data_IF_850456524935
#
_entry.id   IF_850456524935
#
_cell.length_a   1.000
_cell.length_b   1.000
_cell.length_c   1.000
_cell.angle_alpha   90.00
_cell.angle_beta   90.00
_cell.angle_gamma   90.00
#
_symmetry.space_group_name_H-M   'P 1'
#
loop_
_entity.id
_entity.type
_entity.pdbx_description
1 polymer ?
#
# COMPACT_ATOMS: atom_id res chain seq x y z
N UNK A 1 17.90 -3.67 8.11
CA UNK A 1 19.02 -3.25 7.42
C UNK A 1 18.82 -1.80 7.33
N UNK A 2 19.86 -1.29 8.08
CA UNK A 2 20.20 0.07 8.66
C UNK A 2 20.99 1.04 7.12
N UNK A 3 20.48 1.69 7.24
CA UNK A 3 21.12 3.03 6.30
C UNK A 3 22.39 3.45 6.66
N UNK A 4 22.95 3.96 5.38
CA UNK A 4 24.55 3.84 5.99
C UNK A 4 24.39 5.38 5.30
N UNK A 5 25.31 6.03 5.80
CA UNK A 5 25.96 7.81 5.73
C UNK A 5 25.57 7.95 4.19
N UNK A 6 26.12 7.17 3.57
CA UNK A 6 26.17 6.93 2.12
C UNK A 6 25.04 7.32 1.90
N UNK A 7 23.77 6.42 1.95
CA UNK A 7 22.45 6.53 1.57
C UNK A 7 22.24 8.08 1.89
N UNK A 8 22.33 8.44 3.45
CA UNK A 8 21.66 9.98 3.38
C UNK A 8 22.56 11.18 2.57
N UNK A 9 23.95 10.88 2.92
CA UNK A 9 24.17 11.99 1.79
C UNK A 9 23.54 11.71 0.06
N UNK A 10 23.90 10.38 -0.21
CA UNK A 10 22.78 10.44 -1.48
C UNK A 10 21.66 11.42 -2.08
N UNK A 11 20.84 10.95 -0.71
CA UNK A 11 19.65 11.48 -0.43
C UNK A 11 19.57 13.28 -0.71
N UNK A 12 20.52 13.59 -0.04
CA UNK A 12 20.40 15.21 0.43
C UNK A 12 20.81 15.28 -0.87
N UNK A 13 21.58 14.66 -1.50
CA UNK A 13 22.31 15.44 -2.88
C UNK A 13 21.21 15.05 -3.93
N UNK A 14 20.45 14.36 -4.23
CA UNK A 14 19.41 14.17 -4.94
C UNK A 14 18.45 14.96 -4.71
N UNK A 15 17.63 15.67 -3.54
CA UNK A 15 16.63 17.10 -2.79
C UNK A 15 17.04 18.12 -3.43
N UNK A 16 18.57 18.47 -3.23
CA UNK A 16 19.17 19.80 -3.78
C UNK A 16 18.87 19.38 -5.48
N UNK A 17 18.94 18.23 -6.15
CA UNK A 17 18.69 18.36 -7.79
C UNK A 17 17.38 18.70 -8.85
N UNK A 18 16.66 18.02 -7.67
CA UNK A 18 14.57 17.93 -8.18
C UNK A 18 14.18 19.23 -7.99
N UNK A 19 14.48 20.20 -6.64
CA UNK A 19 13.98 21.50 -6.53
C UNK A 19 13.12 21.54 -5.32
N UNK A 20 12.69 22.86 -5.21
CA UNK A 20 11.04 22.64 -4.53
C UNK A 20 10.32 22.47 -4.81
N UNK A 21 9.61 21.58 -5.66
CA UNK A 21 8.86 20.90 -6.63
C UNK A 21 8.75 19.59 -6.21
N UNK A 22 9.57 19.10 -5.66
CA UNK A 22 9.68 17.12 -4.85
C UNK A 22 9.28 17.61 -3.74
N UNK A 23 8.03 16.80 -3.54
CA UNK A 23 7.72 16.25 -2.18
C UNK A 23 8.22 15.00 -1.76
N UNK A 24 8.88 15.56 -0.66
CA UNK A 24 9.51 14.04 0.54
C UNK A 24 8.50 13.91 1.36
N UNK A 25 8.74 12.42 2.00
CA UNK A 25 8.36 12.05 3.22
C UNK A 25 8.51 13.24 4.03
N UNK A 26 7.81 13.52 5.58
CA UNK A 26 8.30 14.47 6.30
C UNK A 26 9.38 13.77 7.14
N UNK A 27 10.64 14.71 7.90
CA UNK A 27 11.54 13.83 8.42
C UNK A 27 11.62 13.10 9.44
N UNK A 28 10.18 12.62 10.42
CA UNK A 28 9.94 12.22 11.01
C UNK A 28 9.03 11.01 11.03
N UNK A 29 8.61 10.99 9.53
CA UNK A 29 7.94 9.62 8.86
C UNK A 29 8.70 8.45 9.59
N UNK A 30 7.97 7.27 9.52
CA UNK A 30 8.50 6.17 9.91
C UNK A 30 9.21 5.70 8.54
N UNK A 31 10.55 5.82 8.46
CA UNK A 31 11.27 5.84 7.03
C UNK A 31 11.50 4.04 6.76
N UNK A 32 11.47 3.30 7.62
CA UNK A 32 11.67 2.06 7.58
C UNK A 32 10.35 1.46 7.43
N UNK A 33 9.02 1.41 7.64
CA UNK A 33 7.95 0.96 7.31
C UNK A 33 7.54 1.32 5.99
N UNK A 34 7.66 2.66 5.78
CA UNK A 34 7.25 3.10 4.56
C UNK A 34 8.29 2.23 2.72
N UNK A 35 10.09 2.62 3.36
CA UNK A 35 10.07 1.14 2.68
C UNK A 35 10.25 -0.07 2.66
N UNK A 36 9.52 -0.42 3.52
CA UNK A 36 8.78 -1.74 3.64
C UNK A 36 7.83 -1.68 2.96
N UNK A 37 6.63 -0.91 3.04
CA UNK A 37 5.30 -0.81 2.24
C UNK A 37 5.87 -1.02 0.36
N UNK A 38 6.82 0.17 0.45
CA UNK A 38 7.01 0.52 -1.51
C UNK A 38 7.42 -0.64 -1.97
N UNK A 39 8.71 -1.05 -0.89
CA UNK A 39 9.25 -2.44 -1.82
C UNK A 39 8.04 -3.61 -2.09
N UNK A 40 7.01 -3.66 -0.97
CA UNK A 40 6.23 -4.66 -1.54
C UNK A 40 5.29 -4.39 -2.38
N UNK A 41 4.89 -3.27 -2.55
CA UNK A 41 3.90 -3.03 -3.24
C UNK A 41 4.92 -3.07 -4.87
N UNK A 42 5.96 -2.84 -5.08
CA UNK A 42 6.88 -2.90 -6.37
C UNK A 42 7.07 -4.75 -6.16
N UNK A 43 6.82 -5.23 -5.42
CA UNK A 43 7.14 -7.03 -5.24
C UNK A 43 5.93 -7.61 -5.74
N UNK A 44 4.61 -7.36 -5.25
CA UNK A 44 3.52 -7.60 -5.23
C UNK A 44 3.09 -7.17 -6.55
N UNK A 45 3.21 -5.92 -7.33
CA UNK A 45 2.96 -5.28 -8.67
C UNK A 45 3.68 -6.34 -9.59
N UNK A 46 5.16 -6.88 -9.41
CA UNK A 46 5.51 -7.36 -10.14
C UNK A 46 5.11 -9.10 -10.28
N UNK A 47 4.29 -9.35 -8.99
CA UNK A 47 3.64 -10.88 -9.19
C UNK A 47 2.48 -10.87 -9.80
N UNK A 48 1.63 -9.76 -9.46
CA UNK A 48 0.20 -9.58 -10.42
C UNK A 48 0.54 -9.25 -11.74
N UNK A 49 2.00 -8.99 -12.07
CA UNK A 49 2.20 -8.60 -13.96
C UNK A 49 2.88 -9.96 -14.52
N UNK A 50 2.96 -11.20 -13.78
CA UNK A 50 3.24 -12.30 -13.79
C UNK A 50 1.75 -13.44 -14.33
N UNK A 51 0.75 -12.99 -14.07
CA UNK A 51 -0.25 -13.78 -13.89
C UNK A 51 -0.93 -13.17 -15.01
N UNK A 52 -1.70 -14.71 -16.15
CA UNK A 52 -1.90 -13.99 -17.18
C UNK A 52 -3.50 -13.57 -17.16
N UNK A 53 -4.53 -13.22 -17.69
CA UNK A 53 -5.83 -12.99 -17.46
C UNK A 53 -6.71 -14.00 -16.79
N UNK A 54 -6.43 -15.20 -17.67
CA UNK A 54 -7.10 -16.37 -17.46
C UNK A 54 -6.64 -17.24 -15.75
N UNK A 55 -5.35 -16.60 -15.51
CA UNK A 55 -4.96 -16.89 -14.20
C UNK A 55 -5.84 -16.08 -12.97
N UNK A 56 -6.09 -15.24 -13.17
CA UNK A 56 -7.09 -14.42 -12.27
C UNK A 56 -8.31 -15.05 -11.35
N UNK A 57 -8.84 -15.79 -12.23
CA UNK A 57 -10.18 -17.14 -12.23
C UNK A 57 -9.47 -18.31 -11.19
N UNK A 58 -8.25 -18.46 -11.29
CA UNK A 58 -7.56 -19.59 -10.75
C UNK A 58 -7.95 -19.12 -8.41
N UNK A 59 -7.76 -19.82 -8.08
CA UNK A 59 -7.78 -20.38 -6.68
C UNK A 59 -6.59 -19.38 -5.82
N UNK A 60 -6.83 -18.47 -4.96
CA UNK A 60 -5.82 -18.09 -3.97
C UNK A 60 -5.26 -19.36 -2.78
N UNK A 61 -3.98 -18.61 -2.28
CA UNK A 61 -3.86 -19.22 -1.15
C UNK A 61 -5.21 -18.90 0.08
N UNK A 62 -6.24 -18.10 -0.39
CA UNK A 62 -6.79 -17.86 0.80
C UNK A 62 -7.84 -18.37 0.38
N UNK A 63 -8.78 -19.36 1.42
CA UNK A 63 -9.89 -20.06 1.16
C UNK A 63 -11.05 -19.35 0.68
N UNK A 64 -12.02 -19.83 -0.86
CA UNK A 64 -12.74 -19.45 -0.98
C UNK A 64 -12.40 -17.95 -1.72
N UNK A 65 -11.44 -17.69 -2.06
CA UNK A 65 -11.39 -16.68 -2.52
C UNK A 65 -10.44 -16.97 -4.07
N UNK A 66 -10.35 -16.19 -5.22
CA UNK A 66 -9.34 -16.27 -6.45
C UNK A 66 -8.60 -15.49 -6.65
N UNK A 67 -7.53 -15.14 -7.30
CA UNK A 67 -7.03 -13.90 -7.29
C UNK A 67 -7.21 -13.01 -7.46
N UNK A 68 -8.41 -12.67 -8.15
CA UNK A 68 -9.91 -11.38 -8.20
C UNK A 68 -9.63 -11.08 -7.13
N UNK A 69 -9.67 -11.79 -5.87
CA UNK A 69 -10.19 -11.12 -4.44
C UNK A 69 -9.07 -10.63 -4.08
N UNK A 70 -7.79 -11.22 -4.00
CA UNK A 70 -6.82 -11.05 -2.87
C UNK A 70 -6.09 -9.72 -3.97
N UNK A 71 -6.28 -9.23 -5.35
CA UNK A 71 -5.91 -8.23 -6.00
C UNK A 71 -6.80 -6.93 -5.16
N UNK A 72 -8.32 -7.20 -5.30
CA UNK A 72 -9.28 -5.99 -4.99
C UNK A 72 -9.00 -5.84 -3.49
N UNK A 73 -9.08 -6.74 -2.73
CA UNK A 73 -8.68 -6.53 -1.38
C UNK A 73 -7.38 -5.54 -1.16
N UNK A 74 -6.52 -6.21 -1.94
CA UNK A 74 -5.03 -5.11 -1.51
C UNK A 74 -5.08 -3.82 -2.34
N UNK A 75 -6.11 -3.89 -3.46
CA UNK A 75 -6.50 -2.46 -4.06
C UNK A 75 -7.26 -1.26 -2.97
N UNK A 76 -8.72 -1.89 -2.09
CA UNK A 76 -9.67 -1.39 -1.51
C UNK A 76 -8.52 -0.86 -0.13
N UNK A 77 -7.47 -2.16 0.43
CA UNK A 77 -7.17 -1.80 1.53
C UNK A 77 -5.95 -0.26 1.58
N UNK A 78 -5.37 -0.09 0.01
CA UNK A 78 -4.75 0.88 -0.04
C UNK A 78 -5.90 2.30 -0.33
N UNK A 79 -6.82 2.10 -0.87
CA UNK A 79 -7.69 3.47 -1.60
C UNK A 79 -8.56 3.99 -0.07
N UNK A 80 -8.57 3.08 1.12
CA UNK A 80 -9.45 3.43 1.96
C UNK A 80 -8.22 3.81 3.19
N UNK A 81 -7.05 3.15 3.14
CA UNK A 81 -6.04 4.47 3.99
C UNK A 81 -5.72 5.56 2.97
N UNK A 82 -5.51 5.80 1.62
CA UNK A 82 -5.68 6.68 1.39
C UNK A 82 -6.78 7.61 1.88
N UNK A 83 -8.29 7.58 1.54
CA UNK A 83 -9.60 8.33 1.80
C UNK A 83 -9.32 8.49 3.31
N UNK A 84 -8.68 7.90 4.20
CA UNK A 84 -8.66 8.03 5.76
C UNK A 84 -7.56 9.33 5.76
N UNK A 85 -6.35 9.12 5.41
CA UNK A 85 -5.27 10.20 5.09
C UNK A 85 -5.30 11.50 4.84
N UNK A 86 -6.10 11.30 3.70
CA UNK A 86 -6.68 12.69 3.29
C UNK A 86 -7.86 13.41 4.29
N UNK A 87 -8.41 12.47 4.70
CA UNK A 87 -9.34 13.37 5.58
C UNK A 87 -9.24 14.12 6.60
N UNK A 88 -7.73 13.78 7.37
CA UNK A 88 -6.80 14.81 8.47
C UNK A 88 -6.25 16.20 7.73
N UNK A 89 -6.09 15.79 6.41
CA UNK A 89 -5.56 17.38 5.59
C UNK A 89 -6.49 18.12 5.11
N UNK A 90 -7.49 17.53 4.64
CA UNK A 90 -8.71 18.45 4.02
C UNK A 90 -10.16 17.49 4.13
N UNK A 91 -11.15 18.37 3.63
CA UNK A 91 -12.46 17.70 3.84
C UNK A 91 -12.71 16.67 2.60
N UNK A 92 -13.39 15.54 3.03
CA UNK A 92 -13.65 14.37 2.38
C UNK A 92 -15.14 15.10 1.52
N UNK A 93 -14.66 14.34 0.23
CA UNK A 93 -16.51 14.30 -0.63
C UNK A 93 -17.63 13.89 0.27
N UNK A 94 -18.67 13.98 -0.12
CA UNK A 94 -19.40 13.24 0.20
C UNK A 94 -19.69 11.45 0.15
N UNK A 95 -18.90 11.32 -2.12
CA UNK A 95 -18.61 10.01 -2.00
C UNK A 95 -17.61 9.30 -1.24
N UNK A 96 -16.73 9.69 -0.86
CA UNK A 96 -15.59 9.36 -0.11
C UNK A 96 -15.72 9.13 1.50
N UNK A 97 -16.81 10.14 2.16
CA UNK A 97 -16.90 9.67 3.03
C UNK A 97 -18.43 8.36 3.59
N UNK A 98 -19.00 8.27 2.47
CA UNK A 98 -19.93 7.33 2.22
C UNK A 98 -19.49 6.01 1.59
N UNK A 99 -18.22 5.85 1.13
CA UNK A 99 -17.14 4.56 0.18
C UNK A 99 -17.11 3.96 1.24
N UNK A 100 -17.59 2.29 0.90
CA UNK A 100 -17.14 1.18 1.70
C UNK A 100 -16.31 -0.07 1.06
N UNK A 101 -15.59 -0.74 1.19
CA UNK A 101 -14.93 -1.59 0.51
C UNK A 101 -16.02 -3.16 0.12
N UNK A 102 -15.91 -3.22 -1.33
CA UNK A 102 -16.82 -4.42 -1.12
C UNK A 102 -15.88 -5.61 -1.97
N UNK A 103 -14.92 -6.29 -1.56
CA UNK A 103 -14.41 -7.05 -2.10
C UNK A 103 -15.09 -7.81 -2.54
N UNK A 104 -15.82 -8.36 -3.06
CA UNK A 104 -16.63 -9.37 -3.29
C UNK A 104 -17.10 -8.83 -4.83
N UNK A 105 -17.59 -7.77 -4.99
CA UNK A 105 -18.48 -6.92 -6.15
C UNK A 105 -16.81 -6.11 -6.85
N UNK A 106 -15.91 -5.92 -6.09
CA UNK A 106 -14.61 -5.52 -7.09
C UNK A 106 -14.07 -6.72 -7.48
N UNK A 107 -14.27 -8.12 -7.24
CA UNK A 107 -13.63 -9.36 -7.49
C UNK A 107 -14.66 -9.77 -9.40
N UNK A 108 -15.38 -9.15 -9.25
CA UNK A 108 -16.14 -9.26 -10.55
C UNK A 108 -15.46 -8.26 -11.49
N UNK A 109 -14.77 -7.07 -11.34
CA UNK A 109 -14.69 -6.38 -12.64
C UNK A 109 -13.85 -6.95 -13.08
N UNK A 110 -13.51 -6.69 -14.79
CA UNK A 110 -12.74 -7.35 -15.65
C UNK A 110 -11.15 -7.00 -15.39
N UNK A 111 -10.44 -7.86 -15.81
CA UNK A 111 -9.19 -8.41 -15.16
C UNK A 111 -7.78 -7.28 -15.33
N UNK A 112 -8.10 -5.96 -16.52
CA UNK A 112 -7.80 -4.65 -16.83
C UNK A 112 -8.27 -3.81 -15.89
N UNK A 113 -9.43 -4.03 -15.48
CA UNK A 113 -10.05 -2.78 -14.04
C UNK A 113 -9.33 -3.01 -13.07
N UNK A 114 -9.17 -4.70 -12.71
CA UNK A 114 -8.21 -4.92 -11.08
C UNK A 114 -7.22 -4.64 -11.56
N UNK A 115 -6.50 -4.90 -12.53
CA UNK A 115 -4.36 -3.79 -12.76
C UNK A 115 -4.94 -2.38 -12.73
N UNK A 116 -5.62 -1.67 -13.34
CA UNK A 116 -5.83 -0.56 -13.12
C UNK A 116 -6.36 -0.62 -11.60
N UNK A 117 -7.06 -0.88 -11.19
CA UNK A 117 -7.60 -0.48 -9.89
C UNK A 117 -6.51 -0.65 -8.87
N UNK A 118 -5.39 -1.48 -8.90
CA UNK A 118 -4.11 -1.56 -8.03
C UNK A 118 -3.28 -1.06 -8.43
N UNK A 119 -2.98 -0.28 -9.47
CA UNK A 119 -1.84 0.63 -9.81
C UNK A 119 -2.36 2.17 -9.27
N UNK A 120 -3.51 2.51 -9.76
CA UNK A 120 -4.48 3.65 -9.09
C UNK A 120 -4.05 3.79 -7.56
N UNK A 121 -4.64 3.04 -7.15
CA UNK A 121 -4.95 2.63 -5.32
C UNK A 121 -3.42 2.81 -4.73
N UNK A 122 -2.85 1.92 -5.13
CA UNK A 122 -1.19 2.16 -4.45
C UNK A 122 -0.42 3.30 -5.06
N UNK A 123 -0.45 4.46 -6.02
CA UNK A 123 -0.14 5.28 -6.23
C UNK A 123 -0.73 6.59 -5.61
N UNK A 124 -2.14 6.33 -5.13
CA UNK A 124 -2.98 7.37 -4.47
C UNK A 124 -2.57 7.15 -3.41
N UNK A 125 -2.46 6.19 -2.62
CA UNK A 125 -1.43 5.65 -1.18
C UNK A 125 -0.05 6.52 -0.95
N UNK A 126 0.20 6.45 -1.76
CA UNK A 126 2.03 6.56 -1.70
C UNK A 126 1.95 8.17 -1.92
N UNK A 127 1.61 8.84 -2.67
CA UNK A 127 0.69 9.95 -2.44
C UNK A 127 0.54 10.98 -1.01
N UNK A 128 -0.47 9.96 -0.62
CA UNK A 128 -0.34 10.70 0.60
C UNK A 128 0.18 10.55 2.00
N UNK A 129 0.91 9.51 1.86
CA UNK A 129 1.95 9.31 2.79
C UNK A 129 3.12 10.08 2.46
N UNK A 130 3.31 10.84 0.93
CA UNK A 130 3.93 12.10 1.10
C UNK A 130 3.53 13.40 1.56
N UNK A 131 2.19 13.37 1.04
CA UNK A 131 1.60 14.45 1.98
C UNK A 131 0.89 14.75 3.34
N UNK A 132 1.53 13.85 3.95
CA UNK A 132 1.57 13.96 5.61
C UNK A 132 2.36 15.30 6.12
N UNK A 133 1.99 15.70 6.79
CA UNK A 133 2.81 16.79 7.62
C UNK A 133 3.50 16.06 8.70
N UNK A 134 4.66 16.50 9.65
CA UNK A 134 4.87 16.34 10.81
C UNK A 134 4.35 15.93 11.72
N UNK A 135 3.41 16.69 12.24
CA UNK A 135 2.06 16.28 12.80
C UNK A 135 1.29 15.71 13.10
N UNK A 136 0.59 15.54 11.51
CA UNK A 136 0.42 14.37 11.41
C UNK A 136 0.20 12.74 11.33
N UNK A 137 1.55 12.34 11.40
CA UNK A 137 2.36 11.20 12.27
C UNK A 137 1.87 10.87 13.44
N UNK A 138 1.23 11.88 14.59
CA UNK A 138 1.59 11.58 15.85
C UNK A 138 -0.22 11.73 16.05
N UNK A 139 -0.99 11.91 14.53
CA UNK A 139 -2.71 11.22 14.80
C UNK A 139 -2.88 9.73 14.82
N UNK A 140 -4.33 10.06 15.05
CA UNK A 140 -4.57 8.42 14.53
C UNK A 140 -5.77 8.63 13.31
N UNK A 141 -5.87 7.63 13.07
CA UNK A 141 -7.10 7.37 11.36
C UNK A 141 -8.11 6.25 11.69
N UNK A 142 -9.18 6.30 11.12
CA UNK A 142 -10.55 5.67 11.58
C UNK A 142 -10.13 4.64 10.37
N UNK A 143 -9.87 2.89 10.35
CA UNK A 143 -9.60 2.40 9.28
C UNK A 143 -10.74 1.40 8.12
N UNK A 144 -11.33 0.86 7.83
CA UNK A 144 -12.60 -0.19 7.46
C UNK A 144 -12.63 -0.60 8.68
N UNK A 145 -14.07 -1.24 9.07
CA UNK A 145 -14.82 -1.42 10.13
C UNK A 145 -14.50 -0.43 11.70
N UNK A 146 -13.98 0.52 11.42
CA UNK A 146 -13.93 1.50 12.26
C UNK A 146 -12.99 1.19 13.44
N UNK A 147 -12.05 0.82 13.16
CA UNK A 147 -10.14 0.63 13.94
C UNK A 147 -9.85 1.84 14.15
N UNK A 148 -9.29 2.43 14.90
CA UNK A 148 -8.82 3.49 15.11
C UNK A 148 -7.72 2.91 15.21
N UNK A 149 -6.09 3.47 14.45
CA UNK A 149 -4.92 3.02 14.16
C UNK A 149 -4.25 4.58 14.37
N UNK A 150 -3.13 4.49 15.12
CA UNK A 150 -1.79 5.42 14.77
C UNK A 150 -1.47 5.26 13.58
N UNK A 151 -1.23 6.84 12.98
CA UNK A 151 -0.63 7.24 11.56
C UNK A 151 -0.02 6.60 11.02
N UNK A 152 0.99 6.59 11.86
CA UNK A 152 2.61 5.76 12.05
C UNK A 152 2.94 4.58 11.73
N UNK A 153 1.68 3.67 12.25
CA UNK A 153 0.93 2.37 12.33
C UNK A 153 0.88 1.74 10.78
N UNK A 154 0.12 2.63 9.93
CA UNK A 154 -0.32 2.70 8.62
C UNK A 154 0.60 2.58 7.35
N UNK A 155 2.09 2.56 7.67
CA UNK A 155 2.81 2.21 6.36
C UNK A 155 3.17 0.36 6.83
N UNK A 156 3.62 0.14 8.10
CA UNK A 156 3.90 -1.33 8.35
C UNK A 156 2.52 -1.91 7.89
N UNK A 157 1.04 -1.87 8.36
CA UNK A 157 -0.32 -2.42 7.69
C UNK A 157 -0.13 -2.71 6.07
N UNK A 158 0.18 -1.68 5.97
CA UNK A 158 0.56 -1.66 3.94
C UNK A 158 1.41 -2.62 3.89
N UNK A 159 2.43 -2.56 4.31
CA UNK A 159 3.65 -3.47 4.09
C UNK A 159 3.21 -5.00 4.42
N UNK A 160 3.13 -5.48 5.34
CA UNK A 160 2.14 -6.73 5.65
C UNK A 160 1.11 -7.10 4.44
N UNK A 161 0.25 -6.25 4.33
CA UNK A 161 -0.90 -6.53 3.49
C UNK A 161 -0.33 -6.91 1.58
N UNK A 162 0.56 -6.12 1.09
CA UNK A 162 1.09 -6.75 0.06
C UNK A 162 1.87 -7.56 -0.19
N UNK A 163 2.84 -7.83 0.82
CA UNK A 163 3.66 -9.02 0.94
C UNK A 163 3.18 -10.40 1.47
N UNK A 164 2.33 -9.95 2.52
CA UNK A 164 1.57 -11.62 2.14
C UNK A 164 0.46 -11.48 0.85
N UNK A 165 -0.27 -10.45 0.85
CA UNK A 165 -1.12 -10.46 -0.41
C UNK A 165 -0.20 -11.11 -1.58
N UNK A 166 1.05 -11.12 -2.20
CA UNK A 166 1.38 -11.22 -2.99
C UNK A 166 1.83 -12.98 -3.03
N UNK A 167 1.61 -13.27 -1.56
CA UNK A 167 1.91 -14.73 -1.66
C UNK A 167 0.81 -15.96 -1.84
N UNK A 168 -0.22 -14.72 -1.10
CA UNK A 168 -1.70 -15.45 -1.40
C UNK A 168 -2.10 -15.21 -2.91
N UNK A 169 -1.50 -14.37 -3.67
CA UNK A 169 -1.65 -14.89 -5.27
C UNK A 169 -0.99 -16.37 -5.82
N UNK A 170 -0.95 -16.82 -5.12
CA UNK A 170 -0.10 -18.54 -5.39
C UNK A 170 0.06 -18.82 -6.85
N UNK A 171 1.26 -17.52 -7.29
CA UNK A 171 1.98 -17.79 -8.62
C UNK A 171 3.56 -17.96 -8.13
N UNK A 172 4.18 -18.43 -7.23
CA UNK A 172 5.24 -18.18 -6.51
C UNK A 172 5.95 -17.46 -5.74
N UNK A 173 5.28 -16.30 -5.20
CA UNK A 173 5.88 -15.88 -3.89
C UNK A 173 5.88 -16.88 -2.94
N UNK A 174 6.84 -16.41 -1.81
CA UNK A 174 7.19 -17.73 -0.80
C UNK A 174 7.03 -16.90 0.66
N UNK A 175 6.78 -17.15 1.68
CA UNK A 175 7.85 -16.96 2.97
C UNK A 175 9.40 -16.41 3.07
N UNK A 176 9.76 -16.86 1.93
CA UNK A 176 11.47 -16.99 2.15
C UNK A 176 11.69 -15.39 1.09
N UNK A 177 10.36 -14.64 0.76
CA UNK A 177 10.62 -13.23 -0.48
C UNK A 177 10.30 -12.43 0.79
N UNK A 178 9.74 -12.35 1.56
CA UNK A 178 9.62 -11.79 2.44
C UNK A 178 10.91 -11.19 3.23
N UNK A 179 10.89 -9.41 3.92
CA UNK A 179 11.78 -9.45 4.52
C UNK A 179 11.70 -9.61 6.14
N UNK A 180 12.62 -10.10 7.18
CA UNK A 180 12.58 -10.63 7.90
C UNK A 180 11.92 -9.88 9.11
N UNK A 181 11.79 -8.43 8.88
CA UNK A 181 10.71 -7.93 9.97
C UNK A 181 9.45 -8.11 9.63
N UNK A 182 8.84 -8.02 8.40
CA UNK A 182 7.57 -8.18 7.95
C UNK A 182 7.17 -9.84 8.07
N UNK A 183 8.37 -10.97 8.24
CA UNK A 183 7.69 -12.13 8.50
C UNK A 183 7.35 -12.26 10.05
N UNK A 184 7.95 -11.73 10.98
CA UNK A 184 8.16 -11.83 12.55
C UNK A 184 6.82 -11.02 13.22
N UNK A 185 6.38 -10.14 12.59
CA UNK A 185 5.60 -8.99 13.27
C UNK A 185 4.36 -9.55 12.97
#
# INVERSE_FOLDING_TARGET
MFQTETDEAAREALRARQGKGARYDAANAPAGDLLFARRGAAFFARKLNELSDADFDAPSLREGWSRRHVVAHVSYQARAMAIALKGMREGLTEEEAQWRPDVMLAATLPVRALRYLYEHSDVHLNVEFRDLRPEDWDGEVTLAEGVSVPVRKTPLLRARDVWFGAIDLANGATLKDLPADIRGA
#
